data_IF_958924154665
#
_entry.id   IF_958924154665
#
_cell.length_a   1.000
_cell.length_b   1.000
_cell.length_c   1.000
_cell.angle_alpha   90.00
_cell.angle_beta   90.00
_cell.angle_gamma   90.00
#
_symmetry.space_group_name_H-M   'P 1'
#
loop_
_entity.id
_entity.type
_entity.pdbx_description
1 polymer ?
#
# COMPACT_ATOMS: atom_id res chain seq x y z
N UNK A 1 -39.42 3.71 5.86
CA UNK A 1 -38.41 2.66 7.10
C UNK A 1 -37.30 3.08 7.14
N UNK A 2 -37.09 3.77 8.00
CA UNK A 2 -35.42 4.39 8.44
C UNK A 2 -34.83 3.20 8.61
N UNK A 3 -34.16 2.96 7.86
CA UNK A 3 -32.70 1.86 8.61
C UNK A 3 -31.33 2.31 8.77
N UNK A 4 -31.29 2.42 10.26
CA UNK A 4 -30.19 3.45 10.28
C UNK A 4 -28.98 2.16 10.52
N UNK A 5 -28.38 2.48 9.49
CA UNK A 5 -26.97 1.72 9.83
C UNK A 5 -26.30 3.00 10.72
N UNK A 6 -24.84 2.01 11.28
CA UNK A 6 -23.99 2.46 12.61
C UNK A 6 -24.85 3.37 14.01
N UNK A 7 -24.82 2.40 14.73
CA UNK A 7 -25.80 2.90 16.22
C UNK A 7 -24.50 4.07 16.75
N UNK A 8 -25.32 5.32 16.32
CA UNK A 8 -24.16 6.24 16.99
C UNK A 8 -25.26 6.92 18.56
N UNK A 9 -24.59 6.47 19.53
CA UNK A 9 -25.21 7.35 20.80
C UNK A 9 -25.16 8.55 21.00
N UNK A 10 -25.09 9.06 19.83
CA UNK A 10 -25.23 10.89 19.55
C UNK A 10 -26.54 11.31 19.38
N UNK A 11 -27.08 12.42 19.43
CA UNK A 11 -27.96 13.25 19.06
C UNK A 11 -27.88 13.92 17.31
N UNK A 12 -26.63 13.96 16.93
CA UNK A 12 -26.34 14.55 16.02
C UNK A 12 -26.48 13.36 14.16
N UNK A 13 -26.79 13.45 13.81
CA UNK A 13 -27.16 13.00 12.45
C UNK A 13 -25.79 12.37 11.09
N UNK A 14 -25.09 12.95 11.20
CA UNK A 14 -23.64 13.51 10.56
C UNK A 14 -23.05 12.12 11.43
N UNK A 15 -21.89 11.26 10.49
CA UNK A 15 -20.77 10.40 10.90
C UNK A 15 -19.64 11.38 11.48
N UNK A 16 -19.26 11.42 12.44
CA UNK A 16 -17.95 12.20 12.12
C UNK A 16 -16.59 11.56 11.74
N UNK A 17 -15.65 12.47 12.10
CA UNK A 17 -14.22 11.66 11.31
C UNK A 17 -13.81 10.60 12.10
N UNK A 18 -13.69 10.34 12.99
CA UNK A 18 -13.45 9.10 13.79
C UNK A 18 -14.47 7.95 13.70
N UNK A 19 -15.26 7.77 13.42
CA UNK A 19 -17.04 7.06 12.88
C UNK A 19 -16.49 6.70 11.31
N UNK A 20 -15.89 7.62 10.58
CA UNK A 20 -15.32 7.57 8.99
C UNK A 20 -14.00 6.58 8.75
N UNK A 21 -12.78 6.80 9.99
CA UNK A 21 -11.72 6.39 10.42
C UNK A 21 -12.48 5.34 10.55
N UNK A 22 -12.99 4.58 11.16
CA UNK A 22 -13.39 3.43 11.61
C UNK A 22 -13.98 2.60 10.51
N UNK A 23 -14.97 3.03 9.45
CA UNK A 23 -15.62 2.04 8.52
C UNK A 23 -14.27 2.26 7.30
N UNK A 24 -13.13 3.25 7.40
CA UNK A 24 -12.36 2.84 6.56
C UNK A 24 -11.16 1.37 6.83
N UNK A 25 -10.66 1.53 8.18
CA UNK A 25 -10.06 0.44 8.83
C UNK A 25 -10.88 -0.61 9.13
N UNK A 26 -11.87 -0.80 8.92
CA UNK A 26 -12.61 -1.71 8.29
C UNK A 26 -12.14 -2.68 7.27
N UNK A 27 -12.32 -1.37 5.98
CA UNK A 27 -11.77 -1.80 4.15
C UNK A 27 -10.88 -1.84 4.09
N UNK A 28 -9.53 -1.37 5.20
CA UNK A 28 -8.57 -0.44 4.63
C UNK A 28 -7.59 -1.13 5.57
N UNK A 29 -7.32 -2.71 6.14
CA UNK A 29 -7.05 -2.98 7.53
C UNK A 29 -5.56 -2.44 8.23
N UNK A 30 -4.79 -2.02 6.83
CA UNK A 30 -3.90 -2.07 7.38
C UNK A 30 -2.82 -0.90 6.90
N UNK A 31 -2.18 0.14 7.54
CA UNK A 31 -1.58 1.45 7.21
C UNK A 31 -1.09 1.15 5.84
N UNK A 32 -0.93 2.48 4.81
CA UNK A 32 -0.25 2.76 3.63
C UNK A 32 -0.19 3.24 2.45
N UNK A 33 0.16 3.22 1.32
CA UNK A 33 -0.35 4.07 0.29
C UNK A 33 -1.68 3.37 -0.45
N UNK A 34 -2.55 3.81 -0.56
CA UNK A 34 -3.48 2.94 -1.74
C UNK A 34 -2.86 3.25 -3.09
N UNK A 35 -3.72 2.67 -3.69
CA UNK A 35 -2.87 2.26 -5.50
C UNK A 35 -4.20 3.09 -5.57
N UNK A 36 -3.59 4.31 -6.35
CA UNK A 36 -4.83 5.45 -6.37
C UNK A 36 -3.88 6.83 -6.86
N UNK A 37 -4.09 6.90 -8.34
CA UNK A 37 -3.50 8.05 -9.21
C UNK A 37 -2.04 7.73 -9.34
N UNK A 38 -0.99 8.66 -8.64
CA UNK A 38 0.05 8.22 -8.47
C UNK A 38 0.77 7.75 -8.05
N UNK A 39 0.38 7.38 -7.14
CA UNK A 39 0.52 6.40 -5.62
C UNK A 39 1.35 7.74 -4.48
N UNK A 40 0.90 8.69 -4.35
CA UNK A 40 1.63 9.02 -3.45
C UNK A 40 3.44 9.22 -3.56
N UNK A 41 3.93 9.08 -5.31
CA UNK A 41 5.18 9.27 -5.90
C UNK A 41 6.41 10.32 -5.33
N UNK A 42 7.33 10.32 -4.19
CA UNK A 42 7.85 11.24 -3.81
C UNK A 42 9.13 11.49 -5.05
N UNK A 43 8.99 12.83 -5.33
CA UNK A 43 10.43 13.35 -6.18
C UNK A 43 11.54 13.81 -5.74
N UNK A 44 12.39 13.87 -6.14
CA UNK A 44 13.54 15.40 -5.51
C UNK A 44 13.16 16.32 -6.70
N UNK A 45 12.94 17.09 -6.20
CA UNK A 45 12.64 18.38 -7.23
C UNK A 45 14.52 19.17 -6.95
N UNK A 46 14.65 19.63 -5.92
CA UNK A 46 16.49 20.22 -5.97
C UNK A 46 16.95 19.88 -4.44
N UNK A 47 17.89 19.87 -4.18
CA UNK A 47 18.79 19.55 -2.43
C UNK A 47 17.78 20.25 -1.53
N UNK A 48 16.52 20.97 -1.42
CA UNK A 48 16.02 21.73 -0.84
C UNK A 48 13.89 21.21 -1.01
N UNK A 49 13.80 20.21 -1.74
CA UNK A 49 12.27 19.99 -1.84
C UNK A 49 11.87 19.01 -2.44
N UNK A 50 11.21 18.19 -1.88
CA UNK A 50 10.75 16.95 -2.47
C UNK A 50 9.52 16.98 -2.59
N UNK A 51 8.98 16.43 -3.62
CA UNK A 51 7.33 16.62 -4.11
C UNK A 51 6.78 15.77 -3.92
N UNK A 52 5.76 15.32 -3.28
CA UNK A 52 4.30 13.83 -3.66
C UNK A 52 3.25 14.29 -4.50
N UNK A 53 3.53 13.76 -5.61
CA UNK A 53 2.57 13.31 -6.71
C UNK A 53 1.12 12.94 -6.17
N UNK A 54 -0.03 13.23 -6.93
CA UNK A 54 -1.48 12.93 -6.54
C UNK A 54 -1.40 11.43 -5.98
N UNK A 55 -2.26 11.22 -5.06
CA UNK A 55 -2.92 10.12 -4.41
C UNK A 55 -2.75 9.87 -2.49
N UNK A 56 -3.23 8.86 -2.56
CA UNK A 56 -3.82 8.84 -1.03
C UNK A 56 -3.00 7.89 -0.32
N UNK A 57 -2.96 8.22 1.35
CA UNK A 57 -2.51 7.87 1.96
C UNK A 57 -3.14 7.31 3.72
N UNK A 58 -3.88 5.79 3.82
CA UNK A 58 -4.35 5.70 5.04
C UNK A 58 -3.39 5.25 6.19
N UNK A 59 -3.70 6.04 7.01
CA UNK A 59 -2.94 5.97 8.42
C UNK A 59 -4.34 5.62 10.00
N UNK A 60 -4.39 4.46 10.03
CA UNK A 60 -5.21 3.78 10.74
C UNK A 60 -6.90 4.05 10.23
N UNK A 61 -6.90 3.50 9.07
CA UNK A 61 -8.43 4.77 8.46
C UNK A 61 -8.71 6.04 8.19
N UNK A 62 -7.83 6.60 9.01
CA UNK A 62 -7.52 8.67 8.60
C UNK A 62 -7.28 8.55 7.14
N UNK A 63 -7.57 8.89 6.06
CA UNK A 63 -7.11 8.85 4.69
C UNK A 63 -6.65 10.74 4.58
N UNK A 64 -5.45 10.30 3.78
CA UNK A 64 -4.50 11.91 3.56
C UNK A 64 -4.43 11.73 2.12
N UNK A 65 -4.32 12.69 1.77
CA UNK A 65 -3.82 12.90 0.40
C UNK A 65 -3.88 13.58 -0.99
N UNK A 66 -2.83 13.77 -1.75
CA UNK A 66 -2.91 14.67 -2.36
C UNK A 66 -3.77 14.60 -3.55
N UNK A 67 -4.86 15.98 -4.05
CA UNK A 67 -6.26 15.51 -5.05
C UNK A 67 -5.48 15.60 -6.44
N UNK A 68 -5.53 14.55 -7.54
CA UNK A 68 -5.13 14.95 -9.02
C UNK A 68 -5.50 16.43 -9.11
N UNK A 69 -4.08 16.61 -10.14
CA UNK A 69 -3.83 17.83 -10.71
C UNK A 69 -3.00 18.60 -9.76
N UNK A 70 -3.04 18.23 -8.69
CA UNK A 70 -2.22 18.63 -7.13
C UNK A 70 -0.57 18.44 -7.16
N UNK A 71 0.23 19.23 -6.11
CA UNK A 71 1.23 17.99 -5.83
C UNK A 71 1.20 18.82 -4.38
N UNK A 72 2.14 17.95 -3.33
CA UNK A 72 2.45 18.33 -1.95
C UNK A 72 3.81 18.59 -2.11
N UNK A 73 4.42 19.63 -1.63
CA UNK A 73 5.65 20.18 -2.10
C UNK A 73 6.39 20.16 -0.55
N UNK A 74 7.11 19.52 -0.33
CA UNK A 74 7.87 19.33 1.26
C UNK A 74 9.40 20.34 1.30
N UNK A 75 9.13 21.09 1.89
CA UNK A 75 10.51 21.70 2.30
C UNK A 75 11.54 21.03 3.11
N UNK A 76 12.79 20.30 2.78
CA UNK A 76 13.92 20.17 3.25
C UNK A 76 15.01 20.99 3.77
N UNK A 77 14.73 20.83 4.86
CA UNK A 77 16.45 21.64 5.09
C UNK A 77 17.71 21.22 4.78
N UNK A 78 18.61 22.44 4.08
CA UNK A 78 19.44 22.06 3.94
C UNK A 78 20.68 21.33 4.52
N UNK A 79 21.76 20.39 3.88
CA UNK A 79 22.52 19.78 4.84
C UNK A 79 23.62 20.56 5.47
N UNK A 80 24.39 19.77 6.09
CA UNK A 80 25.78 20.98 6.48
C UNK A 80 27.28 19.78 5.57
N UNK A 81 28.03 21.06 5.14
CA UNK A 81 29.36 20.20 4.15
C UNK A 81 29.91 19.08 5.72
N UNK A 82 30.46 18.03 5.32
CA UNK A 82 30.84 16.95 6.13
C UNK A 82 30.38 16.20 7.01
N UNK A 83 28.94 16.06 7.07
CA UNK A 83 27.60 15.80 7.83
C UNK A 83 27.11 14.92 6.81
N UNK A 84 26.48 13.99 7.80
CA UNK A 84 25.30 13.26 6.89
C UNK A 84 24.15 12.97 7.68
N UNK A 85 22.62 12.85 7.39
CA UNK A 85 21.85 13.38 7.99
C UNK A 85 20.74 12.34 6.77
N UNK A 86 19.90 10.96 7.81
CA UNK A 86 18.47 10.87 7.52
C UNK A 86 17.01 11.83 7.82
N UNK A 87 16.57 12.24 6.77
CA UNK A 87 15.42 12.96 7.38
C UNK A 87 14.11 11.92 6.44
N UNK A 88 12.87 12.09 7.16
CA UNK A 88 11.88 11.30 6.87
C UNK A 88 10.36 11.67 6.15
N UNK A 89 9.82 11.59 5.14
CA UNK A 89 8.40 11.97 5.15
C UNK A 89 7.92 11.37 5.62
N UNK A 90 6.74 11.86 6.43
CA UNK A 90 6.00 10.76 7.01
C UNK A 90 4.19 11.52 6.77
N UNK A 91 3.22 10.68 7.16
CA UNK A 91 2.46 10.90 7.27
C UNK A 91 2.04 11.23 9.05
N UNK A 92 1.62 12.08 9.34
CA UNK A 92 1.50 12.86 10.83
C UNK A 92 0.11 12.82 11.06
N UNK A 93 -0.49 12.21 12.48
CA UNK A 93 -1.62 12.79 12.41
C UNK A 93 -1.54 13.25 14.17
N UNK A 94 -2.01 14.40 14.82
CA UNK A 94 -2.05 15.04 15.97
C UNK A 94 -3.33 15.45 16.17
N UNK A 95 -4.01 14.73 17.08
CA UNK A 95 -5.03 14.61 18.29
C UNK A 95 -4.72 16.50 18.93
N UNK A 96 -5.21 17.29 18.79
CA UNK A 96 -4.93 18.67 19.14
C UNK A 96 -6.38 18.64 20.30
N UNK A 97 -6.43 18.03 21.48
CA UNK A 97 -6.20 17.78 23.04
C UNK A 97 -8.11 18.42 23.09
N UNK A 98 -8.90 16.99 23.31
CA UNK A 98 -10.36 16.81 23.98
C UNK A 98 -11.08 18.01 23.99
N UNK A 99 -11.06 19.27 22.84
CA UNK A 99 -11.60 20.43 23.19
C UNK A 99 -11.97 21.27 21.33
N UNK A 100 -12.16 22.54 21.28
CA UNK A 100 -12.72 22.86 20.05
C UNK A 100 -11.63 23.10 19.45
N UNK A 101 -10.40 22.85 18.90
CA UNK A 101 -9.43 22.21 18.63
C UNK A 101 -9.55 20.76 17.57
N UNK A 102 -9.37 21.49 15.95
CA UNK A 102 -9.49 20.57 15.15
C UNK A 102 -7.98 19.56 14.64
N UNK A 103 -8.20 18.24 14.65
CA UNK A 103 -6.81 17.43 14.69
C UNK A 103 -6.70 17.68 13.39
N UNK A 104 -5.18 17.10 13.52
CA UNK A 104 -4.33 17.55 12.30
C UNK A 104 -3.69 16.63 11.38
N UNK A 105 -4.17 16.08 10.60
CA UNK A 105 -3.92 15.05 9.46
C UNK A 105 -3.12 15.43 7.93
N UNK A 106 -1.53 15.40 8.30
CA UNK A 106 -0.70 15.78 7.27
C UNK A 106 0.43 15.26 6.64
N UNK A 107 1.04 15.52 5.68
CA UNK A 107 2.55 15.00 5.31
C UNK A 107 3.35 16.00 5.78
N UNK A 108 4.79 15.43 5.82
CA UNK A 108 5.54 16.28 6.77
C UNK A 108 7.03 15.64 6.89
N UNK A 109 8.37 16.14 6.90
CA UNK A 109 9.42 15.82 7.23
C UNK A 109 9.59 16.00 8.62
N UNK A 110 10.04 14.73 9.08
CA UNK A 110 10.57 14.49 10.22
C UNK A 110 12.55 14.77 9.96
N UNK A 111 12.82 15.83 10.79
CA UNK A 111 14.84 16.13 10.81
C UNK A 111 15.35 14.68 11.29
N UNK A 112 16.34 14.42 10.96
CA UNK A 112 16.95 13.72 11.99
C UNK A 112 17.94 14.09 12.21
N UNK A 113 19.23 13.61 12.94
CA UNK A 113 20.22 14.03 13.82
C UNK A 113 21.63 13.84 13.21
N UNK A 114 21.62 15.55 11.99
CA UNK A 114 23.34 15.07 11.86
C UNK A 114 24.81 14.65 12.22
N UNK A 115 25.22 13.71 11.44
CA UNK A 115 26.46 13.21 12.31
C UNK A 115 27.51 12.77 11.33
N UNK A 116 28.64 12.92 11.57
CA UNK A 116 30.21 13.04 10.69
C UNK A 116 30.24 11.02 10.17
N UNK A 117 29.44 10.63 10.97
CA UNK A 117 29.63 8.98 10.30
C UNK A 117 28.09 8.46 9.68
N UNK A 118 28.13 7.38 10.39
CA UNK A 118 26.71 6.58 9.46
C UNK A 118 25.53 7.24 10.00
N UNK A 119 24.57 7.50 9.24
CA UNK A 119 23.02 8.14 10.04
C UNK A 119 21.97 7.40 10.01
N UNK A 120 21.33 7.51 11.45
CA UNK A 120 20.47 7.16 11.61
C UNK A 120 18.90 8.03 11.13
N UNK A 121 18.01 6.66 10.60
CA UNK A 121 17.10 7.41 10.86
C UNK A 121 16.03 8.01 11.81
N UNK A 122 15.20 9.11 12.15
CA UNK A 122 14.64 9.72 13.44
C UNK A 122 13.53 8.31 13.91
N UNK A 123 13.99 8.67 15.25
CA UNK A 123 12.78 7.86 15.71
C UNK A 123 11.10 8.89 15.51
N UNK A 124 10.09 8.00 15.25
CA UNK A 124 8.92 8.48 14.94
C UNK A 124 8.18 7.89 16.49
N UNK A 125 7.06 8.84 16.54
CA UNK A 125 6.17 8.47 17.49
C UNK A 125 4.85 8.11 17.05
N UNK A 126 4.61 6.82 17.86
CA UNK A 126 3.18 5.67 17.16
C UNK A 126 2.45 4.96 17.67
N UNK A 127 1.55 6.02 18.28
CA UNK A 127 0.62 5.69 19.49
C UNK A 127 -0.54 4.97 18.35
N UNK A 128 -1.52 4.37 19.33
CA UNK A 128 -2.43 3.80 19.02
C UNK A 128 -3.73 5.04 18.87
N UNK A 129 -3.95 5.81 18.42
CA UNK A 129 -4.89 7.22 18.08
C UNK A 129 -6.35 6.78 17.96
N UNK A 130 -6.39 5.18 17.95
CA UNK A 130 -7.62 4.59 18.25
C UNK A 130 -8.24 4.89 19.39
N UNK A 131 -7.55 5.27 20.60
CA UNK A 131 -7.72 5.38 22.34
C UNK A 131 -7.37 7.43 22.18
N UNK A 132 -8.11 7.43 22.87
CA UNK A 132 -8.85 9.08 23.10
C UNK A 132 -7.63 9.38 23.38
N UNK A 133 -6.51 9.12 24.73
CA UNK A 133 -5.64 9.65 25.54
C UNK A 133 -4.42 9.79 24.70
N UNK A 134 -4.48 8.88 23.07
CA UNK A 134 -3.53 9.34 22.69
C UNK A 134 -3.32 9.88 21.79
N UNK A 135 -2.11 10.88 21.52
CA UNK A 135 -2.03 12.07 20.73
C UNK A 135 -1.55 12.22 19.31
N UNK A 136 -0.27 11.69 19.07
CA UNK A 136 0.38 11.67 18.06
C UNK A 136 0.64 10.15 17.32
N UNK A 137 0.23 9.77 16.14
CA UNK A 137 0.71 8.97 15.34
C UNK A 137 1.59 9.79 14.00
N UNK A 138 3.13 9.26 13.39
CA UNK A 138 3.75 9.28 12.14
C UNK A 138 4.13 8.16 11.79
N UNK A 139 4.21 7.89 10.92
CA UNK A 139 4.50 6.45 9.75
C UNK A 139 5.46 6.82 8.82
N UNK A 140 6.49 6.51 8.64
CA UNK A 140 7.46 6.98 7.42
C UNK A 140 6.87 6.40 5.73
N UNK A 141 6.90 7.52 5.14
CA UNK A 141 6.26 7.12 3.74
C UNK A 141 7.77 7.13 2.69
N UNK A 142 8.99 8.28 3.32
CA UNK A 142 9.76 7.84 2.27
C UNK A 142 11.33 8.33 3.28
N UNK A 143 12.09 7.96 2.87
CA UNK A 143 13.87 8.46 3.23
C UNK A 143 14.62 8.61 2.77
N UNK A 144 15.16 10.20 3.33
CA UNK A 144 15.80 11.63 2.66
C UNK A 144 17.31 11.37 2.96
N UNK A 145 18.01 10.76 2.38
CA UNK A 145 19.56 10.55 2.99
C UNK A 145 20.01 11.93 1.93
N UNK A 146 20.63 12.85 3.32
CA UNK A 146 20.98 13.62 2.84
C UNK A 146 22.90 13.64 3.38
N UNK A 147 23.97 14.06 1.84
CA UNK A 147 25.62 13.73 2.53
C UNK A 147 25.79 15.14 1.61
N UNK A 148 26.45 15.86 2.97
CA UNK A 148 26.78 17.07 2.69
C UNK A 148 25.80 18.39 2.65
N UNK A 149 25.74 18.79 1.38
CA UNK A 149 24.57 19.45 1.12
C UNK A 149 23.40 18.49 0.07
N UNK A 150 23.65 17.81 -0.20
CA UNK A 150 23.29 17.18 -1.50
C UNK A 150 22.32 16.22 -0.80
N UNK A 151 20.90 15.75 -1.32
CA UNK A 151 19.65 15.16 -1.35
C UNK A 151 19.98 13.95 -2.14
N UNK A 152 20.07 12.49 -1.86
CA UNK A 152 19.88 11.65 -2.52
C UNK A 152 18.44 11.63 -3.13
N UNK A 153 17.89 10.62 -3.90
CA UNK A 153 16.24 10.31 -4.38
C UNK A 153 15.70 9.66 -3.42
N UNK A 154 14.79 10.13 -2.95
CA UNK A 154 13.97 10.02 -1.53
C UNK A 154 14.07 8.12 -1.73
N UNK A 155 14.08 7.29 -1.25
CA UNK A 155 13.96 5.91 -1.10
C UNK A 155 12.32 5.66 0.06
N UNK A 156 11.11 5.19 -1.06
CA UNK A 156 9.81 4.17 -0.36
C UNK A 156 10.43 3.75 0.49
N UNK A 157 9.94 3.68 1.56
CA UNK A 157 9.53 3.13 2.92
C UNK A 157 7.89 2.29 3.54
N UNK A 158 7.28 2.94 2.94
CA UNK A 158 5.73 2.64 3.15
C UNK A 158 5.23 1.72 2.65
N UNK A 159 4.76 0.70 2.94
CA UNK A 159 3.63 -0.32 2.42
C UNK A 159 2.48 -0.15 1.60
N UNK A 160 1.91 -0.58 0.94
CA UNK A 160 0.80 -0.12 0.27
C UNK A 160 -0.52 -0.71 1.15
N UNK A 161 -1.05 0.25 1.33
CA UNK A 161 -3.00 -0.29 1.82
C UNK A 161 -3.49 -1.22 0.79
N UNK A 162 -3.79 -2.16 1.21
CA UNK A 162 -4.81 -3.12 0.33
C UNK A 162 -6.12 -3.01 1.09
N UNK A 163 -7.00 -3.20 0.41
CA UNK A 163 -8.63 -2.97 0.65
C UNK A 163 -8.96 -4.52 0.63
N UNK A 164 -10.01 -4.66 0.66
CA UNK A 164 -10.72 -5.83 0.15
C UNK A 164 -10.98 -6.18 -1.00
N UNK A 165 -10.61 -7.04 -1.64
CA UNK A 165 -9.82 -7.86 -3.30
C UNK A 165 -10.33 -6.88 -4.29
N UNK A 166 -9.66 -6.00 -4.82
CA UNK A 166 -9.64 -5.32 -6.26
C UNK A 166 -9.90 -6.56 -7.16
N UNK A 167 -10.61 -6.37 -8.03
CA UNK A 167 -10.92 -7.09 -9.45
C UNK A 167 -9.78 -6.20 -10.46
N UNK A 168 -9.47 -6.85 -11.39
CA UNK A 168 -9.07 -6.74 -12.37
C UNK A 168 -9.14 -7.89 -13.75
N UNK A 169 -9.25 -7.12 -14.74
CA UNK A 169 -9.72 -7.91 -15.96
C UNK A 169 -8.81 -8.61 -16.27
N UNK A 170 -8.45 -9.34 -16.84
CA UNK A 170 -7.36 -10.34 -18.17
C UNK A 170 -7.87 -10.76 -18.92
N UNK A 171 -7.96 -10.16 -19.91
CA UNK A 171 -8.26 -10.90 -21.89
C UNK A 171 -7.44 -11.35 -22.26
N UNK A 172 -5.83 -11.49 -21.69
CA UNK A 172 -4.81 -12.00 -22.52
C UNK A 172 -4.09 -12.43 -21.62
N UNK A 173 -3.22 -13.82 -21.97
CA UNK A 173 -2.10 -14.42 -21.42
C UNK A 173 -0.85 -13.32 -21.04
N UNK A 174 -0.43 -13.59 -19.73
CA UNK A 174 0.48 -12.42 -19.06
C UNK A 174 1.15 -12.86 -17.83
N UNK A 175 2.38 -12.01 -17.53
CA UNK A 175 3.28 -12.10 -16.61
C UNK A 175 2.41 -11.60 -15.11
N UNK A 176 2.11 -12.48 -14.27
CA UNK A 176 1.93 -11.43 -12.72
C UNK A 176 3.15 -10.56 -12.44
N UNK A 177 2.29 -9.14 -11.82
CA UNK A 177 3.04 -7.96 -11.30
C UNK A 177 2.59 -7.73 -10.19
N UNK A 178 3.92 -6.87 -9.63
CA UNK A 178 3.44 -6.44 -8.21
C UNK A 178 2.17 -5.81 -8.01
N UNK A 179 1.58 -5.18 -8.93
CA UNK A 179 0.42 -4.56 -8.95
C UNK A 179 -1.23 -5.49 -8.39
N UNK A 180 -0.70 -6.82 -9.10
CA UNK A 180 -1.76 -7.98 -9.00
C UNK A 180 -2.20 -8.35 -7.60
N UNK A 181 -0.57 -8.15 -6.70
CA UNK A 181 -0.93 -8.62 -5.07
C UNK A 181 -2.31 -8.08 -4.67
N UNK A 182 -2.85 -8.62 -3.97
CA UNK A 182 -4.66 -8.92 -2.65
C UNK A 182 -5.40 -8.50 -4.11
N UNK A 183 -5.35 -9.00 -5.59
CA UNK A 183 -6.61 -8.63 -6.32
C UNK A 183 -7.39 -10.26 -6.64
N UNK A 184 -8.40 -9.94 -7.03
CA UNK A 184 -8.50 -11.06 -7.94
C UNK A 184 -8.33 -10.49 -9.96
N UNK A 185 -7.97 -11.25 -10.27
CA UNK A 185 -7.84 -11.92 -11.67
C UNK A 185 -8.92 -12.02 -12.68
N UNK A 186 -9.58 -11.41 -13.33
CA UNK A 186 -11.21 -12.09 -13.53
C UNK A 186 -10.86 -12.41 -14.88
N UNK A 187 -10.62 -13.03 -15.44
CA UNK A 187 -10.20 -13.94 -16.51
C UNK A 187 -11.50 -13.62 -17.63
N UNK A 188 -11.46 -12.79 -18.31
CA UNK A 188 -12.60 -12.38 -18.87
C UNK A 188 -12.67 -13.45 -20.82
N UNK A 189 -11.17 -13.60 -21.13
CA UNK A 189 -10.70 -14.35 -22.28
C UNK A 189 -11.45 -15.51 -22.55
N UNK A 190 -12.52 -15.38 -24.33
CA UNK A 190 -13.20 -16.73 -24.53
C UNK A 190 -12.01 -17.67 -25.12
N UNK A 191 -10.74 -17.25 -25.18
CA UNK A 191 -9.51 -17.86 -25.94
C UNK A 191 -8.88 -18.72 -24.48
N UNK A 192 -8.45 -19.80 -24.52
CA UNK A 192 -7.12 -20.12 -23.31
C UNK A 192 -6.29 -18.67 -22.93
N UNK A 193 -6.37 -18.73 -21.58
CA UNK A 193 -4.77 -17.67 -21.51
C UNK A 193 -4.13 -18.17 -20.07
N UNK A 194 -2.75 -18.18 -19.92
CA UNK A 194 -2.45 -18.33 -19.41
C UNK A 194 -1.62 -17.26 -18.21
N UNK A 195 -1.72 -17.37 -17.55
CA UNK A 195 -1.14 -16.49 -15.97
C UNK A 195 0.19 -17.28 -15.48
N UNK A 196 1.43 -16.20 -16.03
CA UNK A 196 3.04 -16.92 -15.47
C UNK A 196 3.41 -15.64 -14.18
N UNK A 197 3.22 -16.89 -12.94
CA UNK A 197 4.15 -16.46 -11.79
C UNK A 197 5.47 -16.38 -12.07
N UNK A 198 6.07 -15.26 -12.26
CA UNK A 198 7.76 -14.38 -12.00
C UNK A 198 8.39 -14.88 -11.09
N UNK A 199 9.55 -14.96 -11.53
CA UNK A 199 10.99 -15.60 -10.00
C UNK A 199 10.97 -14.35 -9.45
N UNK A 200 11.25 -14.88 -8.42
CA UNK A 200 11.50 -13.51 -7.14
C UNK A 200 12.10 -12.59 -7.49
N UNK A 201 13.10 -12.94 -8.25
CA UNK A 201 13.97 -11.76 -8.96
C UNK A 201 13.75 -11.05 -9.89
N UNK A 202 12.79 -10.95 -10.64
CA UNK A 202 11.67 -10.48 -11.19
C UNK A 202 11.00 -9.20 -10.89
N UNK A 203 10.34 -10.12 -10.14
CA UNK A 203 8.82 -9.39 -9.51
C UNK A 203 8.83 -10.52 -8.22
N UNK A 204 9.11 -9.36 -6.93
CA UNK A 204 9.76 -9.73 -5.23
C UNK A 204 7.83 -9.10 -4.83
N UNK A 205 7.04 -10.64 -5.08
CA UNK A 205 6.05 -10.68 -4.04
C UNK A 205 6.26 -10.59 -2.76
N UNK A 206 5.65 -10.44 -1.84
CA UNK A 206 6.04 -10.55 -0.13
C UNK A 206 5.73 -12.32 0.38
N UNK A 207 5.97 -12.59 1.33
CA UNK A 207 5.80 -14.26 1.04
C UNK A 207 4.28 -13.47 2.30
N UNK A 208 3.13 -14.44 1.77
CA UNK A 208 1.51 -14.51 2.23
C UNK A 208 0.70 -13.38 1.00
N UNK A 209 1.53 -12.94 -0.05
CA UNK A 209 0.46 -11.94 -0.62
C UNK A 209 -0.44 -13.43 -1.15
N UNK A 210 -1.65 -13.35 -1.47
CA UNK A 210 -2.60 -14.59 -2.09
C UNK A 210 -3.14 -13.22 -3.53
N UNK A 211 -3.23 -13.73 -4.62
CA UNK A 211 -4.14 -13.26 -5.50
C UNK A 211 -5.25 -14.31 -6.27
N UNK A 212 -6.19 -14.33 -6.34
CA UNK A 212 -7.15 -15.11 -6.32
C UNK A 212 -7.48 -15.13 -8.26
N UNK A 213 -7.52 -15.81 -9.24
CA UNK A 213 -7.94 -16.10 -10.41
C UNK A 213 -9.52 -16.47 -10.50
N UNK A 214 -10.11 -15.87 -11.41
CA UNK A 214 -11.83 -16.15 -11.76
C UNK A 214 -11.56 -16.51 -13.20
N UNK A 215 -12.08 -17.72 -13.48
CA UNK A 215 -12.57 -18.24 -14.97
C UNK A 215 -13.78 -17.35 -15.21
N UNK A 216 -13.75 -16.50 -16.00
CA UNK A 216 -15.16 -15.40 -16.34
C UNK A 216 -15.20 -15.55 -17.50
N UNK A 217 -14.56 -16.06 -18.88
CA UNK A 217 -14.53 -16.20 -20.06
C UNK A 217 -14.89 -17.48 -20.27
N UNK A 218 -14.73 -17.71 -21.22
CA UNK A 218 -15.20 -19.15 -21.63
C UNK A 218 -13.78 -20.49 -21.73
N UNK A 219 -12.39 -19.55 -22.14
CA UNK A 219 -11.18 -19.71 -22.29
C UNK A 219 -10.93 -20.38 -21.26
N UNK A 220 -10.29 -21.32 -21.28
CA UNK A 220 -8.99 -22.15 -20.21
C UNK A 220 -8.37 -21.33 -19.69
N UNK A 221 -8.02 -21.41 -18.24
CA UNK A 221 -7.03 -20.35 -17.23
C UNK A 221 -6.06 -21.07 -16.86
N UNK A 222 -5.05 -21.01 -17.21
CA UNK A 222 -3.97 -22.26 -16.78
C UNK A 222 -2.70 -21.43 -15.81
N UNK A 223 -2.42 -21.66 -14.77
CA UNK A 223 -0.90 -21.39 -14.16
C UNK A 223 0.29 -21.58 -14.67
N UNK A 224 1.13 -20.91 -15.29
CA UNK A 224 2.61 -20.93 -15.76
C UNK A 224 3.65 -20.67 -14.49
N UNK A 225 4.57 -21.21 -14.34
CA UNK A 225 5.81 -21.60 -13.03
C UNK A 225 7.04 -20.50 -14.20
N UNK A 226 7.33 -19.75 -14.43
CA UNK A 226 8.66 -18.60 -14.24
C UNK A 226 9.49 -19.76 -14.64
N UNK A 227 10.59 -19.16 -14.69
CA UNK A 227 12.29 -19.69 -14.35
C UNK A 227 12.30 -19.72 -12.85
N UNK A 228 12.26 -21.28 -12.83
CA UNK A 228 12.88 -21.43 -11.10
C UNK A 228 11.93 -21.85 -10.02
N UNK A 229 10.47 -20.97 -10.88
CA UNK A 229 9.40 -20.88 -9.38
C UNK A 229 8.73 -22.36 -9.37
N UNK A 230 8.64 -22.73 -8.29
CA UNK A 230 7.69 -23.61 -7.50
C UNK A 230 6.74 -23.45 -7.45
N UNK A 231 5.67 -23.80 -8.16
CA UNK A 231 4.38 -24.04 -7.68
C UNK A 231 3.63 -25.47 -7.26
N UNK A 232 2.95 -25.40 -6.35
CA UNK A 232 2.48 -26.70 -5.48
C UNK A 232 0.83 -26.69 -5.17
N UNK A 233 0.39 -27.97 -5.98
CA UNK A 233 -1.17 -27.75 -6.01
C UNK A 233 -1.47 -29.42 -5.34
N UNK A 234 -2.93 -29.40 -5.82
CA UNK A 234 -3.34 -30.89 -5.85
C UNK A 234 -3.41 -31.65 -6.81
N UNK A 235 -2.64 -32.81 -6.82
CA UNK A 235 -2.23 -33.63 -7.92
C UNK A 235 -1.34 -33.06 -8.96
N UNK A 236 -0.62 -32.22 -9.12
CA UNK A 236 0.15 -31.12 -9.80
C UNK A 236 -0.86 -30.07 -11.07
N UNK A 237 -2.14 -30.11 -10.48
CA UNK A 237 -3.35 -29.21 -11.32
C UNK A 237 -2.72 -28.03 -11.49
N UNK A 238 -3.04 -27.51 -12.47
CA UNK A 238 -2.67 -26.05 -12.66
C UNK A 238 -3.38 -25.32 -13.46
N UNK A 239 -4.71 -25.42 -13.75
CA UNK A 239 -5.70 -24.64 -14.63
C UNK A 239 -7.01 -24.64 -14.14
N UNK A 240 -7.75 -23.90 -13.88
CA UNK A 240 -8.94 -23.69 -13.22
C UNK A 240 -10.06 -24.59 -13.92
N UNK A 241 -10.52 -25.33 -13.24
CA UNK A 241 -11.31 -26.35 -13.51
C UNK A 241 -12.11 -26.54 -14.30
N UNK A 242 -13.76 -25.54 -13.99
CA UNK A 242 -14.49 -25.20 -14.72
C UNK A 242 -15.04 -23.69 -14.90
N UNK A 243 -15.52 -22.95 -15.91
CA UNK A 243 -15.99 -21.81 -15.74
C UNK A 243 -16.81 -21.41 -14.99
N UNK A 244 -16.34 -19.52 -14.32
CA UNK A 244 -17.50 -19.50 -13.30
C UNK A 244 -16.71 -20.21 -11.84
N UNK A 245 -15.55 -21.30 -12.01
CA UNK A 245 -14.83 -21.12 -10.60
C UNK A 245 -13.74 -20.31 -10.49
N UNK A 246 -12.57 -20.60 -9.63
CA UNK A 246 -11.79 -19.91 -9.03
C UNK A 246 -10.63 -20.68 -8.45
N UNK A 247 -9.62 -20.31 -8.59
CA UNK A 247 -8.21 -21.02 -7.44
C UNK A 247 -7.80 -19.56 -7.32
N UNK A 248 -6.68 -19.88 -5.94
CA UNK A 248 -6.00 -18.58 -5.44
C UNK A 248 -4.35 -19.15 -5.20
N UNK A 249 -3.93 -18.02 -5.46
CA UNK A 249 -2.42 -18.43 -5.41
C UNK A 249 -1.64 -17.44 -4.29
N UNK A 250 -0.92 -18.46 -3.48
CA UNK A 250 -0.49 -17.94 -2.11
C UNK A 250 1.46 -18.15 -2.60
N UNK A 251 1.82 -17.02 -2.01
CA UNK A 251 3.15 -17.39 -1.69
C UNK A 251 3.48 -17.84 -0.47
N UNK A 252 4.57 -19.00 -0.49
CA UNK A 252 4.76 -19.69 0.87
C UNK A 252 6.03 -19.31 0.69
N UNK A 253 6.76 -19.13 -0.10
CA UNK A 253 8.45 -18.86 0.44
C UNK A 253 9.03 -18.07 -0.95
N UNK A 254 10.74 -17.87 -1.27
CA UNK A 254 10.79 -17.66 -2.38
C UNK A 254 10.99 -18.60 -2.99
N UNK A 255 10.72 -18.08 -4.39
CA UNK A 255 9.99 -18.69 -5.61
C UNK A 255 9.00 -19.82 -5.35
N UNK A 256 8.57 -20.23 -4.17
CA UNK A 256 7.49 -21.06 -3.68
C UNK A 256 6.62 -20.63 -3.62
N UNK A 257 5.11 -20.85 -4.56
CA UNK A 257 3.40 -20.87 -4.51
C UNK A 257 2.48 -22.24 -4.34
N UNK A 258 1.88 -21.87 -3.42
CA UNK A 258 1.12 -22.66 -3.41
C UNK A 258 -0.46 -22.57 -4.17
N UNK A 259 -1.23 -23.09 -5.17
CA UNK A 259 -2.46 -22.72 -5.44
C UNK A 259 -3.01 -23.67 -5.16
N UNK A 260 -4.34 -22.99 -4.84
CA UNK A 260 -5.32 -24.30 -4.38
C UNK A 260 -6.63 -23.67 -5.07
N UNK A 261 -7.63 -24.29 -4.91
CA UNK A 261 -9.44 -24.08 -5.83
C UNK A 261 -10.01 -25.07 -6.27
N UNK A 262 -10.76 -24.76 -7.04
CA UNK A 262 -11.27 -25.90 -8.22
C UNK A 262 -10.58 -26.31 -9.51
N UNK A 263 -9.29 -27.25 -9.59
CA UNK A 263 -8.82 -27.09 -9.94
C UNK A 263 -8.69 -28.33 -11.78
N UNK A 264 -8.53 -28.46 -12.16
CA UNK A 264 -8.08 -30.00 -13.17
C UNK A 264 -6.55 -29.48 -13.89
#
# INVERSE_FOLDING_TARGET
MAQKGYIKNSVTADLGAPELAAIFKGLLPTNGIINLWDDLACARINDNLVRLSPGVYSLSGYLLGVMQGTTADLAVDSGTAGYNRIDLVVAEFVRNGGGAGVDTLQFKIVKGTSTTGTPTAPTLTADDINVEANTTRQEALYRLTITGTTLATPELMAASASGLLGISDVAASRTLVIGDAGKELACSSASTITITVPPNSSVAFDVGTTIVLSRDGAGDVTVAAGAGVTIVSSDSKRSINKQHEMAALIKKATDTWQLVGSLA
#
